data_IF_030894624206
#
_entry.id   IF_030894624206
#
_cell.length_a   1.000
_cell.length_b   1.000
_cell.length_c   1.000
_cell.angle_alpha   90.00
_cell.angle_beta   90.00
_cell.angle_gamma   90.00
#
_symmetry.space_group_name_H-M   'P 1'
#
loop_
_entity.id
_entity.type
_entity.pdbx_description
1 polymer ?
#
# COMPACT_ATOMS: atom_id res chain seq x y z
N UNK A 1 -14.25 -3.51 5.33
CA UNK A 1 -13.47 -3.28 4.22
C UNK A 1 -12.38 -1.92 4.70
N UNK A 2 -13.67 -1.34 5.08
CA UNK A 2 -12.69 0.07 5.94
C UNK A 2 -11.37 -0.16 6.79
N UNK A 3 -11.35 -1.12 7.70
CA UNK A 3 -10.19 -1.65 8.40
C UNK A 3 -8.85 -2.34 8.09
N UNK A 4 -9.38 -2.84 6.89
CA UNK A 4 -8.45 -3.43 5.74
C UNK A 4 -8.00 -1.73 4.84
N UNK A 5 -8.38 -0.84 4.35
CA UNK A 5 -8.32 -0.04 3.39
C UNK A 5 -6.83 1.03 4.67
N UNK A 6 -7.72 1.21 6.14
CA UNK A 6 -7.41 2.01 6.93
C UNK A 6 -5.84 1.37 7.15
N UNK A 7 -5.55 0.03 7.66
CA UNK A 7 -4.61 -0.48 7.91
C UNK A 7 -3.30 -0.41 7.02
N UNK A 8 -3.55 -0.71 5.34
CA UNK A 8 -2.64 -0.41 4.33
C UNK A 8 -2.39 0.87 4.39
N UNK A 9 -3.21 1.55 4.26
CA UNK A 9 -2.80 3.13 4.62
C UNK A 9 -1.47 3.40 5.39
N UNK A 10 -1.79 2.67 6.46
CA UNK A 10 -0.34 3.21 8.06
C UNK A 10 0.69 2.31 7.30
N UNK A 11 0.21 1.17 6.44
CA UNK A 11 1.69 0.74 6.62
C UNK A 11 2.66 0.99 5.00
N UNK A 12 1.84 1.81 4.01
CA UNK A 12 2.34 2.43 3.03
C UNK A 12 3.13 4.05 3.49
N UNK A 13 2.38 4.51 4.35
CA UNK A 13 3.03 5.58 5.08
C UNK A 13 4.22 5.05 6.18
N UNK A 14 4.66 3.99 6.54
CA UNK A 14 5.43 4.26 7.82
C UNK A 14 6.99 3.45 6.43
N UNK A 15 6.53 2.92 5.01
CA UNK A 15 7.22 2.83 4.08
C UNK A 15 7.75 3.91 3.61
N UNK A 16 6.69 4.67 3.36
CA UNK A 16 7.51 5.55 2.67
C UNK A 16 8.03 6.65 3.79
N UNK A 17 7.92 6.78 4.89
CA UNK A 17 8.82 7.53 5.88
C UNK A 17 10.09 6.56 5.95
N UNK A 18 9.91 5.42 5.98
CA UNK A 18 11.06 4.55 6.32
C UNK A 18 12.25 4.91 4.99
N UNK A 19 11.51 4.96 3.75
CA UNK A 19 12.98 5.03 2.47
C UNK A 19 13.32 6.19 2.26
N UNK A 20 12.45 7.69 2.53
CA UNK A 20 12.98 9.38 2.44
C UNK A 20 13.60 9.41 3.84
N UNK A 21 13.70 8.58 5.05
CA UNK A 21 15.12 8.65 5.95
C UNK A 21 16.16 7.72 5.21
N UNK A 22 16.51 7.02 4.74
CA UNK A 22 17.28 5.82 4.27
C UNK A 22 18.39 6.61 3.64
N UNK A 23 18.84 7.38 3.74
CA UNK A 23 20.06 8.07 3.10
C UNK A 23 21.15 7.46 2.73
N UNK A 24 21.95 6.84 4.02
CA UNK A 24 23.24 6.04 3.58
C UNK A 24 22.52 4.85 2.02
N UNK A 25 21.36 4.35 1.82
CA UNK A 25 20.87 3.66 1.25
C UNK A 25 20.49 4.59 -0.27
N UNK A 26 20.06 5.57 -0.04
CA UNK A 26 20.20 6.69 -1.24
C UNK A 26 21.41 7.13 -1.75
N UNK A 27 22.43 7.25 -1.03
CA UNK A 27 23.39 6.81 -1.26
C UNK A 27 24.11 6.18 -2.10
N UNK A 28 24.11 4.70 -1.93
CA UNK A 28 24.53 3.90 -2.17
C UNK A 28 23.65 2.85 -3.17
N UNK A 29 22.36 3.51 -3.61
CA UNK A 29 21.06 2.57 -4.06
C UNK A 29 20.23 3.86 -4.43
N UNK A 30 20.49 5.02 -5.39
CA UNK A 30 19.66 5.76 -5.43
C UNK A 30 18.44 5.32 -6.08
N UNK A 31 18.64 4.80 -7.36
CA UNK A 31 17.61 3.96 -8.34
C UNK A 31 16.60 3.51 -7.31
N UNK A 32 17.05 2.60 -6.56
CA UNK A 32 16.02 1.34 -5.46
C UNK A 32 15.25 2.12 -4.73
N UNK A 33 15.48 3.03 -4.26
CA UNK A 33 15.07 4.21 -3.14
C UNK A 33 14.11 4.99 -3.89
N UNK A 34 14.28 5.68 -5.07
CA UNK A 34 13.60 6.07 -5.74
C UNK A 34 12.45 5.26 -6.24
N UNK A 35 12.44 3.91 -6.44
CA UNK A 35 11.80 3.06 -7.06
C UNK A 35 10.32 2.97 -5.76
N UNK A 36 11.38 2.33 -4.61
CA UNK A 36 10.11 2.24 -3.35
C UNK A 36 9.60 3.65 -3.24
N UNK A 37 9.78 4.61 -3.40
CA UNK A 37 9.23 6.10 -2.91
C UNK A 37 8.23 5.83 -4.24
N UNK A 38 8.02 6.06 -5.31
CA UNK A 38 7.16 5.92 -6.32
C UNK A 38 6.19 4.70 -6.31
N UNK A 39 6.68 3.47 -5.76
CA UNK A 39 5.91 2.39 -5.55
C UNK A 39 4.69 2.77 -4.44
N UNK A 40 5.42 3.67 -3.27
CA UNK A 40 4.17 4.33 -2.40
C UNK A 40 3.09 5.31 -2.78
N UNK A 41 4.08 5.63 -3.72
CA UNK A 41 2.91 6.94 -3.97
C UNK A 41 1.92 6.59 -4.91
N UNK A 42 2.19 5.20 -6.06
CA UNK A 42 1.22 4.51 -6.90
C UNK A 42 0.28 4.10 -5.63
N UNK A 43 0.52 2.75 -4.86
CA UNK A 43 -0.22 2.31 -3.79
C UNK A 43 -1.11 3.86 -3.23
N UNK A 44 -0.64 4.68 -2.56
CA UNK A 44 -1.51 5.77 -2.33
C UNK A 44 -2.68 6.05 -3.17
N UNK A 45 -2.62 6.26 -4.37
CA UNK A 45 -3.30 6.63 -5.66
C UNK A 45 -4.38 5.60 -6.01
N UNK A 46 -3.81 4.61 -5.82
CA UNK A 46 -5.02 2.84 -5.70
C UNK A 46 -5.86 3.15 -4.59
N UNK A 47 -5.55 3.42 -3.17
CA UNK A 47 -6.77 3.25 -2.51
C UNK A 47 -7.15 4.52 -2.47
N UNK A 48 -6.92 5.63 -2.90
CA UNK A 48 -7.59 6.64 -3.27
C UNK A 48 -8.84 6.50 -4.27
N UNK A 49 -8.34 5.78 -5.18
CA UNK A 49 -9.65 5.53 -6.47
C UNK A 49 -10.49 4.41 -5.88
N UNK A 50 -9.61 3.47 -5.01
CA UNK A 50 -10.88 3.01 -4.39
C UNK A 50 -11.68 3.55 -3.48
N UNK A 51 -11.28 4.89 -2.61
CA UNK A 51 -11.83 4.96 -1.68
C UNK A 51 -13.07 6.27 -2.77
N UNK A 52 -12.78 6.88 -3.57
CA UNK A 52 -13.51 7.79 -4.67
C UNK A 52 -14.48 6.76 -5.72
N UNK A 53 -14.23 5.66 -5.61
CA UNK A 53 -15.27 4.98 -6.57
C UNK A 53 -16.60 4.63 -6.08
N UNK A 54 -17.84 5.27 -6.96
CA UNK A 54 -19.12 5.48 -6.18
C UNK A 54 -20.24 4.28 -6.91
N UNK A 55 -19.42 3.25 -7.84
CA UNK A 55 -20.13 2.05 -8.36
C UNK A 55 -19.80 1.24 -7.87
N UNK A 56 -20.95 0.27 -6.93
CA UNK A 56 -21.07 -1.06 -6.38
C UNK A 56 -20.32 -2.52 -7.26
N UNK A 57 -20.42 -2.24 -8.23
CA UNK A 57 -19.56 -2.87 -8.91
C UNK A 57 -18.29 -2.80 -9.53
N UNK A 58 -17.92 -2.01 -10.01
CA UNK A 58 -16.49 -1.26 -10.04
C UNK A 58 -15.85 -1.56 -8.68
N UNK A 59 -16.27 -1.78 -7.01
CA UNK A 59 -15.82 -1.20 -6.22
C UNK A 59 -15.74 -2.87 -5.96
N UNK A 60 -16.68 -4.11 -5.94
CA UNK A 60 -16.14 -5.00 -5.86
C UNK A 60 -14.61 -5.62 -6.62
N UNK A 61 -14.62 -4.94 -7.66
CA UNK A 61 -13.37 -5.38 -8.60
C UNK A 61 -11.88 -4.63 -7.44
N UNK A 62 -12.51 -3.75 -6.94
CA UNK A 62 -11.39 -2.93 -6.53
C UNK A 62 -11.40 -3.61 -5.51
N UNK A 63 -12.02 -4.31 -4.36
CA UNK A 63 -12.19 -5.00 -3.31
C UNK A 63 -11.04 -5.84 -3.25
N UNK A 64 -11.16 -6.72 -4.57
CA UNK A 64 -9.99 -7.69 -4.73
C UNK A 64 -8.67 -7.46 -4.85
N UNK A 65 -8.52 -6.12 -5.73
CA UNK A 65 -6.85 -5.44 -6.05
C UNK A 65 -6.91 -5.23 -4.66
N UNK A 66 -7.56 -4.68 -3.64
CA UNK A 66 -6.86 -4.29 -2.26
C UNK A 66 -6.59 -5.56 -1.59
N UNK A 67 -7.33 -6.43 -1.82
CA UNK A 67 -6.98 -7.72 -1.07
C UNK A 67 -5.62 -7.94 -1.60
N UNK A 68 -5.14 -8.22 -3.09
CA UNK A 68 -4.10 -8.67 -3.31
C UNK A 68 -3.20 -7.83 -3.05
N UNK A 69 -2.98 -6.44 -2.97
CA UNK A 69 -1.96 -5.49 -2.61
C UNK A 69 -1.49 -5.94 -0.93
N UNK A 70 -2.61 -6.15 0.30
CA UNK A 70 -2.37 -6.34 1.14
C UNK A 70 -1.39 -7.50 1.21
N UNK A 71 -1.59 -8.43 0.51
CA UNK A 71 -0.62 -9.82 0.55
C UNK A 71 0.68 -9.41 0.56
N UNK A 72 1.00 -8.75 -0.19
CA UNK A 72 2.42 -7.95 -0.09
C UNK A 72 3.20 -7.63 1.47
N UNK A 73 2.38 -7.46 2.40
CA UNK A 73 2.09 -7.26 3.88
C UNK A 73 1.89 -8.35 4.63
N UNK A 74 1.53 -9.18 4.14
CA UNK A 74 1.21 -10.23 5.06
C UNK A 74 1.89 -10.58 6.44
N UNK A 75 2.95 -10.42 6.43
CA UNK A 75 4.19 -10.84 7.45
C UNK A 75 4.35 -9.67 8.77
N UNK A 76 3.87 -8.38 8.05
CA UNK A 76 3.45 -7.29 9.13
C UNK A 76 2.35 -7.48 10.22
N UNK A 77 2.80 -6.53 11.43
CA UNK A 77 1.56 -6.53 12.40
C UNK A 77 0.51 -5.56 12.02
N UNK A 78 -0.59 -6.70 12.68
CA UNK A 78 -2.07 -6.06 12.52
C UNK A 78 -2.84 -6.74 11.09
N UNK A 79 -2.01 -7.48 10.32
CA UNK A 79 -2.70 -8.54 9.23
C UNK A 79 -3.40 -9.52 9.79
N UNK A 80 -4.72 -8.99 9.54
CA UNK A 80 -6.03 -10.12 9.54
C UNK A 80 -6.12 -11.05 8.63
N UNK A 81 -6.08 -12.57 8.93
CA UNK A 81 -6.37 -13.90 7.68
C UNK A 81 -7.85 -13.17 7.07
N UNK A 82 -8.61 -12.96 7.46
CA UNK A 82 -9.65 -12.46 6.24
C UNK A 82 -9.46 -11.54 5.50
N UNK A 83 -8.68 -10.79 5.29
CA UNK A 83 -8.48 -10.13 4.55
C UNK A 83 -7.71 -10.68 2.94
N UNK A 84 -7.54 -12.26 3.04
CA UNK A 84 -6.76 -12.75 2.25
C UNK A 84 -7.77 -12.63 1.02
N UNK A 85 -7.41 -12.41 -0.54
CA UNK A 85 -8.13 -12.51 -1.56
C UNK A 85 -9.23 -13.63 -1.41
#
# INVERSE_FOLDING_TARGET
MDDLVAWLRRQVADDDRHWRVAWKWRQAHPDVVLEQLARCAALVEVLDAYAAEPDPAARAAWERAVRVLATAYERRAGYHPSWRP
#
